data_IF_869579921314
#
_entry.id   IF_869579921314
#
_cell.length_a   1.000
_cell.length_b   1.000
_cell.length_c   1.000
_cell.angle_alpha   90.00
_cell.angle_beta   90.00
_cell.angle_gamma   90.00
#
_symmetry.space_group_name_H-M   'P 1'
#
loop_
_entity.id
_entity.type
_entity.pdbx_description
1 polymer ?
#
# COMPACT_ATOMS: atom_id res chain seq x y z
N UNK A 1 -11.01 11.14 -1.92
CA UNK A 1 -9.46 11.59 -1.54
C UNK A 1 -8.50 12.25 -1.85
N UNK A 2 -7.67 12.57 -1.15
CA UNK A 2 -6.59 13.75 -1.34
C UNK A 2 -4.92 12.78 -0.82
N UNK A 3 -4.54 12.67 -1.71
CA UNK A 3 -2.69 12.83 -1.52
C UNK A 3 -1.89 13.44 -0.99
N UNK A 4 -1.35 12.94 -0.23
CA UNK A 4 -0.38 13.66 0.40
C UNK A 4 0.98 14.35 -0.69
N UNK A 5 0.92 15.61 -0.50
CA UNK A 5 1.91 15.94 -0.94
C UNK A 5 3.25 15.30 -1.20
N UNK A 6 4.38 14.80 -2.18
CA UNK A 6 5.81 14.21 -2.02
C UNK A 6 6.34 14.91 -1.24
N UNK A 7 6.75 16.51 -1.37
CA UNK A 7 7.34 17.22 -0.07
C UNK A 7 7.26 17.06 1.53
N UNK A 8 5.91 16.51 1.78
CA UNK A 8 5.44 16.41 3.32
C UNK A 8 5.63 15.08 3.34
N UNK A 9 5.73 14.41 2.48
CA UNK A 9 6.20 12.59 2.82
C UNK A 9 7.20 12.18 4.65
N UNK A 10 8.07 13.11 4.40
CA UNK A 10 9.60 13.52 5.61
C UNK A 10 8.62 13.68 6.58
N UNK A 11 7.59 14.77 6.93
CA UNK A 11 7.04 15.12 7.43
C UNK A 11 6.46 14.70 8.45
N UNK A 12 5.35 13.32 7.57
CA UNK A 12 4.45 12.66 8.01
C UNK A 12 5.44 11.60 8.92
N UNK A 13 6.55 11.00 8.09
CA UNK A 13 7.55 9.97 8.86
C UNK A 13 7.99 10.33 10.02
N UNK A 14 8.73 12.04 10.18
CA UNK A 14 8.75 12.31 11.52
C UNK A 14 8.02 12.47 12.55
N UNK A 15 6.68 12.41 12.42
CA UNK A 15 5.71 12.28 13.06
C UNK A 15 5.36 10.97 13.62
N UNK A 16 5.96 10.07 12.94
CA UNK A 16 6.13 8.27 13.52
C UNK A 16 4.77 8.02 12.46
N UNK A 17 4.16 8.43 11.29
CA UNK A 17 3.06 8.38 10.87
C UNK A 17 3.67 7.49 9.50
N UNK A 18 2.44 5.78 9.92
CA UNK A 18 2.67 5.09 8.45
C UNK A 18 1.35 5.97 6.98
N UNK A 19 2.20 5.39 6.09
CA UNK A 19 1.53 6.41 4.19
C UNK A 19 1.65 5.00 3.66
N UNK A 20 0.19 4.89 3.22
CA UNK A 20 0.07 3.93 2.38
C UNK A 20 -0.28 4.49 0.76
N UNK A 21 -0.07 3.05 0.07
CA UNK A 21 -0.08 3.50 -1.46
C UNK A 21 -0.70 2.55 -2.31
N UNK A 22 -1.90 2.86 -2.60
CA UNK A 22 -2.65 1.89 -3.63
C UNK A 22 -1.16 1.46 -4.72
N UNK A 23 -1.11 0.56 -4.85
CA UNK A 23 -0.28 -0.08 -6.70
C UNK A 23 -0.95 -0.85 -7.39
N UNK A 24 -2.01 -1.99 -7.47
CA UNK A 24 -2.87 -2.56 -8.43
C UNK A 24 -4.14 -3.30 -7.46
N UNK A 25 -4.45 -3.77 -8.69
CA UNK A 25 -5.44 -5.37 -8.15
C UNK A 25 -4.55 -5.96 -9.11
N UNK A 26 -4.57 -7.71 -8.11
CA UNK A 26 -3.11 -8.32 -8.88
C UNK A 26 -3.92 -9.27 -8.90
N UNK A 27 -3.05 -10.82 -9.25
CA UNK A 27 -3.88 -12.25 -8.83
C UNK A 27 -2.52 -13.07 -8.32
N UNK A 28 -2.81 -13.63 -7.39
CA UNK A 28 -1.94 -14.47 -7.03
C UNK A 28 -2.83 -16.39 -6.90
N UNK A 29 -2.45 -17.00 -7.82
CA UNK A 29 -2.64 -18.37 -8.64
C UNK A 29 -4.17 -17.99 -8.68
N UNK A 30 -5.11 -18.40 -8.31
CA UNK A 30 -6.82 -18.14 -8.89
C UNK A 30 -7.31 -16.81 -8.08
N UNK A 31 -6.29 -16.87 -6.97
CA UNK A 31 -7.10 -15.44 -6.05
C UNK A 31 -7.36 -14.35 -6.60
N UNK A 32 -7.91 -13.19 -6.41
CA UNK A 32 -7.79 -12.03 -6.79
C UNK A 32 -7.00 -11.41 -5.98
N UNK A 33 -6.47 -10.05 -5.94
CA UNK A 33 -5.28 -9.32 -4.82
C UNK A 33 -5.71 -8.16 -4.90
N UNK A 34 -5.71 -7.31 -3.80
CA UNK A 34 -5.63 -5.72 -3.80
C UNK A 34 -3.66 -5.25 -3.18
N UNK A 35 -3.01 -5.12 -3.81
CA UNK A 35 -2.05 -4.80 -3.61
C UNK A 35 -1.56 -3.12 -3.33
N UNK A 36 -1.37 -2.93 -2.01
CA UNK A 36 -0.51 -1.81 -1.47
C UNK A 36 0.43 -1.62 -1.17
N UNK A 37 1.21 -0.52 -0.82
CA UNK A 37 2.91 -0.19 -0.11
C UNK A 37 2.45 0.40 1.22
N UNK A 38 3.34 -0.09 2.59
CA UNK A 38 3.26 0.95 3.21
C UNK A 38 4.73 1.40 3.58
N UNK A 39 4.78 2.91 3.48
CA UNK A 39 5.68 3.55 3.88
C UNK A 39 6.20 4.24 5.05
N UNK A 40 7.11 3.72 6.01
CA UNK A 40 7.20 4.05 7.45
C UNK A 40 8.78 4.60 7.42
N UNK A 41 9.01 4.56 8.95
CA UNK A 41 10.71 5.22 9.67
C UNK A 41 10.47 6.33 9.53
N UNK A 42 11.44 6.86 9.50
CA UNK A 42 11.92 8.58 9.06
C UNK A 42 12.47 8.91 7.86
N UNK A 43 12.94 9.82 7.15
CA UNK A 43 13.75 10.00 6.32
C UNK A 43 15.05 9.48 6.33
N UNK A 44 15.79 9.43 7.06
CA UNK A 44 17.20 8.68 6.44
C UNK A 44 17.09 6.94 6.48
N UNK A 45 16.25 6.64 7.80
CA UNK A 45 15.72 5.60 7.35
C UNK A 45 14.09 4.95 7.41
N UNK A 46 13.69 5.01 6.24
CA UNK A 46 12.85 4.32 5.58
C UNK A 46 12.56 3.35 5.56
N UNK A 47 11.56 2.24 5.54
CA UNK A 47 10.81 1.16 4.83
C UNK A 47 9.72 1.10 3.57
N UNK A 48 10.03 0.42 3.14
CA UNK A 48 8.59 0.27 2.00
C UNK A 48 8.46 -1.12 2.01
N UNK A 49 7.42 -1.51 2.00
CA UNK A 49 6.97 -3.02 2.27
C UNK A 49 5.67 -3.10 1.35
N UNK A 50 5.47 -3.96 0.53
CA UNK A 50 4.80 -4.45 -0.50
C UNK A 50 3.36 -5.36 0.41
N UNK A 51 2.68 -5.01 0.67
CA UNK A 51 1.40 -5.55 1.14
C UNK A 51 -0.09 -5.95 -0.17
N UNK A 52 0.50 -7.55 -0.25
CA UNK A 52 -0.72 -8.37 -1.33
C UNK A 52 -1.75 -8.86 -0.70
N UNK A 53 -2.65 -8.15 -0.15
CA UNK A 53 -4.41 -9.35 0.36
C UNK A 53 -4.73 -9.67 -1.08
N UNK A 54 -5.76 -11.00 -0.09
CA UNK A 54 -6.77 -11.55 -0.81
C UNK A 54 -7.81 -10.25 -0.98
N UNK A 55 -8.48 -10.71 -2.23
CA UNK A 55 -9.89 -9.22 -2.38
C UNK A 55 -10.67 -10.27 -1.56
N UNK A 56 -10.72 -10.37 -0.31
CA UNK A 56 -11.83 -11.10 0.35
C UNK A 56 -12.81 -10.12 0.87
N UNK A 57 -12.94 -8.88 0.70
CA UNK A 57 -13.81 -8.34 0.91
C UNK A 57 -15.48 -8.02 -0.03
N UNK A 58 -16.20 -6.77 1.04
CA UNK A 58 -17.31 -6.93 0.30
C UNK A 58 -18.03 -5.51 0.61
N UNK A 59 -19.37 -5.06 0.18
CA UNK A 59 -19.59 -3.97 0.36
C UNK A 59 -19.82 -3.34 1.91
N UNK A 60 -20.60 -3.83 3.21
CA UNK A 60 -20.04 -4.17 4.41
C UNK A 60 -18.86 -4.51 5.10
N UNK A 61 -17.54 -4.52 4.47
CA UNK A 61 -16.21 -5.25 4.98
C UNK A 61 -14.68 -4.77 4.07
N UNK A 62 -14.64 -3.70 4.71
CA UNK A 62 -13.73 -2.98 3.85
C UNK A 62 -12.02 -2.75 4.19
N UNK A 63 -12.23 -2.87 5.80
CA UNK A 63 -10.69 -3.17 6.59
C UNK A 63 -10.00 -3.74 6.04
N UNK A 64 -9.13 -3.71 5.08
CA UNK A 64 -7.77 -4.44 4.09
C UNK A 64 -7.02 -5.29 4.74
N UNK A 65 -6.80 -4.35 6.28
CA UNK A 65 -5.23 -4.68 7.51
C UNK A 65 -5.86 -5.88 7.63
N UNK A 66 -7.48 -6.46 7.48
CA UNK A 66 -7.82 -7.35 7.98
C UNK A 66 -8.16 -8.44 6.80
N UNK A 67 -7.50 -8.29 6.16
CA UNK A 67 -7.62 -9.24 4.85
C UNK A 67 -6.50 -10.28 4.96
N UNK A 68 -6.34 -11.83 4.49
CA UNK A 68 -5.05 -12.63 4.36
C UNK A 68 -4.57 -11.83 3.58
N UNK A 69 -3.27 -12.16 3.97
CA UNK A 69 -2.09 -11.32 3.08
C UNK A 69 -1.37 -12.81 2.70
N UNK A 70 -0.52 -12.74 1.19
CA UNK A 70 -0.56 -13.74 0.61
C UNK A 70 0.89 -14.21 1.34
N UNK A 71 1.95 -13.53 2.13
CA UNK A 71 3.03 -13.27 2.98
C UNK A 71 2.35 -14.85 3.45
N UNK A 72 1.72 -14.62 4.39
CA UNK A 72 1.25 -15.47 5.16
C UNK A 72 1.16 -17.10 4.92
N UNK A 73 0.83 -17.15 3.99
CA UNK A 73 0.81 -18.61 2.83
C UNK A 73 1.83 -19.18 2.47
N UNK A 74 2.73 -17.71 1.79
CA UNK A 74 3.77 -17.68 1.10
C UNK A 74 5.02 -16.70 1.43
N UNK A 75 5.56 -16.72 2.41
CA UNK A 75 6.53 -16.08 2.79
C UNK A 75 7.83 -15.30 1.60
N UNK A 76 8.41 -16.01 1.01
CA UNK A 76 8.70 -15.65 -0.23
C UNK A 76 8.55 -14.75 -1.06
N UNK A 77 6.91 -14.45 -0.98
CA UNK A 77 6.70 -13.25 -1.86
C UNK A 77 6.21 -11.79 -0.80
N UNK A 78 6.91 -12.12 0.09
CA UNK A 78 7.41 -11.12 1.42
C UNK A 78 8.27 -10.21 0.52
N UNK A 79 8.02 -8.86 0.16
CA UNK A 79 9.20 -8.01 -0.28
C UNK A 79 9.05 -6.25 0.18
N UNK A 80 10.01 -5.82 0.26
CA UNK A 80 10.63 -4.93 1.01
C UNK A 80 11.94 -3.91 0.85
N UNK A 81 11.93 -2.92 1.39
CA UNK A 81 13.11 -2.35 0.98
C UNK A 81 13.70 -1.20 1.82
N UNK A 82 14.36 -1.06 2.38
CA UNK A 82 15.24 -0.05 3.57
C UNK A 82 16.10 0.67 3.46
N UNK A 83 16.35 1.91 3.54
CA UNK A 83 16.77 2.98 2.82
C UNK A 83 16.70 4.39 3.49
N UNK A 84 17.35 5.47 2.67
CA UNK A 84 16.29 6.80 3.28
C UNK A 84 15.14 6.62 2.25
N UNK A 85 14.23 7.46 2.37
CA UNK A 85 13.38 8.07 2.31
C UNK A 85 12.89 8.20 0.02
N UNK A 86 13.87 8.70 -0.08
CA UNK A 86 14.77 8.63 -1.78
C UNK A 86 15.51 7.49 -2.32
N UNK A 87 15.62 6.65 -1.60
CA UNK A 87 15.96 5.76 -1.57
C UNK A 87 14.72 4.50 -2.22
N UNK A 88 13.79 5.01 -1.12
CA UNK A 88 12.44 4.05 -0.63
C UNK A 88 12.02 4.34 -1.88
N UNK A 89 11.87 5.45 -2.37
CA UNK A 89 10.54 6.08 -3.61
C UNK A 89 11.30 5.62 -4.70
N UNK A 90 12.17 5.55 -4.81
CA UNK A 90 13.41 5.16 -6.19
C UNK A 90 13.26 3.79 -6.91
N UNK A 91 13.24 2.74 -5.42
CA UNK A 91 12.69 1.80 -5.39
C UNK A 91 11.19 1.07 -5.67
N UNK A 92 11.09 1.86 -5.42
CA UNK A 92 8.94 1.67 -5.66
C UNK A 92 8.64 2.36 -6.63
N UNK A 93 9.24 2.85 -7.89
CA UNK A 93 8.79 3.66 -9.13
C UNK A 93 9.60 2.27 -10.19
N UNK A 94 10.94 1.86 -9.46
CA UNK A 94 11.63 0.92 -9.89
C UNK A 94 10.50 -0.66 -10.30
N UNK A 95 10.29 -0.84 -9.14
CA UNK A 95 10.26 -2.58 -8.48
C UNK A 95 8.63 -2.91 -8.87
N UNK A 96 7.85 -1.40 -7.92
CA UNK A 96 6.74 -1.63 -8.11
C UNK A 96 5.83 -0.88 -9.02
N UNK A 97 6.09 -0.10 -9.63
CA UNK A 97 5.76 1.00 -10.59
C UNK A 97 4.58 1.77 -9.89
N UNK A 98 4.99 2.30 -8.22
CA UNK A 98 4.42 3.13 -7.89
C UNK A 98 4.92 4.82 -7.92
N UNK A 99 4.13 5.96 -7.19
CA UNK A 99 4.59 7.19 -7.61
C UNK A 99 4.87 7.90 -6.36
N UNK A 100 5.85 8.42 -6.01
CA UNK A 100 5.54 9.92 -5.12
C UNK A 100 4.59 10.28 -4.91
N UNK A 101 4.12 10.69 -5.64
CA UNK A 101 2.19 11.65 -5.52
C UNK A 101 1.28 11.09 -5.13
N UNK A 102 1.47 9.84 -5.19
CA UNK A 102 0.14 8.86 -4.51
C UNK A 102 0.24 8.73 -3.00
N UNK A 103 1.15 8.93 -2.40
CA UNK A 103 0.76 8.70 -0.78
C UNK A 103 -0.79 9.20 -0.64
N UNK A 104 -1.10 8.15 0.98
CA UNK A 104 -2.03 8.59 1.26
C UNK A 104 -1.51 8.60 2.99
N UNK A 105 -2.71 9.08 3.46
CA UNK A 105 -2.21 9.28 5.02
C UNK A 105 -2.83 7.92 5.15
N UNK A 106 -2.89 8.08 6.83
CA UNK A 106 -3.27 6.42 7.93
C UNK A 106 -4.75 6.07 7.87
N UNK A 107 -4.67 4.87 7.40
CA UNK A 107 -6.40 4.60 7.66
C UNK A 107 -7.19 4.76 6.08
N UNK A 108 -6.18 5.89 5.00
CA UNK A 108 -7.19 6.09 4.13
C UNK A 108 -7.06 4.57 2.59
N UNK A 109 -6.23 3.90 3.17
CA UNK A 109 -6.37 2.48 2.03
C UNK A 109 -7.70 1.94 1.92
N UNK A 110 -8.61 1.53 3.10
CA UNK A 110 -9.80 1.13 3.18
C UNK A 110 -10.66 1.54 2.43
N UNK A 111 -10.26 2.97 2.38
CA UNK A 111 -11.46 4.56 1.42
C UNK A 111 -10.98 4.19 -0.06
N UNK A 112 -9.85 3.83 -0.46
CA UNK A 112 -9.73 2.97 -1.72
C UNK A 112 -10.18 1.75 -2.29
N UNK A 113 -10.07 0.96 -1.30
CA UNK A 113 -10.44 -0.01 -1.49
C UNK A 113 -12.12 -0.49 -1.57
N UNK A 114 -12.90 0.59 -0.68
CA UNK A 114 -14.09 0.57 -0.84
C UNK A 114 -14.62 1.19 -2.36
N UNK A 115 -13.75 2.24 -3.16
CA UNK A 115 -14.26 2.45 -3.64
C UNK A 115 -14.24 1.69 -5.06
N UNK A 116 -13.33 1.07 -4.67
CA UNK A 116 -12.83 -0.65 -5.64
C UNK A 116 -13.78 -1.54 -5.17
N UNK A 117 -14.58 -2.24 -4.40
CA UNK A 117 -15.39 -2.41 -4.35
C UNK A 117 -16.79 -2.23 -4.76
N UNK A 118 -17.14 -1.00 -4.80
CA UNK A 118 -18.35 -0.66 -5.22
C UNK A 118 -18.33 -0.35 -6.44
N UNK A 119 -17.66 0.03 -7.64
CA UNK A 119 -17.27 -0.21 -9.04
C UNK A 119 -17.29 -1.82 -9.19
N UNK A 120 -16.94 -2.65 -8.45
CA UNK A 120 -16.73 -4.35 -9.07
C UNK A 120 -18.23 -4.65 -8.79
N UNK A 121 -19.12 -4.04 -7.98
CA UNK A 121 -20.26 -4.24 -7.72
C UNK A 121 -21.38 -3.87 -8.64
N UNK A 122 -21.08 -2.69 -9.50
CA UNK A 122 -22.13 -1.92 -9.99
C UNK A 122 -22.59 -2.82 -11.77
N UNK A 123 -22.17 -4.14 -11.55
CA UNK A 123 -21.84 -5.05 -12.74
C UNK A 123 -23.43 -6.06 -12.72
#
# INVERSE_FOLDING_TARGET
MKYIAPEQLGLHLRLGRSLAQFIRIGQYFESKTFDWVTLTGTEDQARITLVRSRDEGAPWFCDVAAFTTVAEDDPSEELHFTGSLEECLVWLESELGGSRSRFLGPGMIDDVYSQYVAKRDEI
#
